data_IF_151346289853
#
_entry.id   IF_151346289853
#
_cell.length_a   1.000
_cell.length_b   1.000
_cell.length_c   1.000
_cell.angle_alpha   90.00
_cell.angle_beta   90.00
_cell.angle_gamma   90.00
#
_symmetry.space_group_name_H-M   'P 1'
#
loop_
_entity.id
_entity.type
_entity.pdbx_description
1 polymer ?
#
# COMPACT_ATOMS: atom_id res chain seq x y z
N UNK A 1 7.03 10.85 14.83
CA UNK A 1 6.61 9.37 15.03
C UNK A 1 6.31 8.47 13.84
N UNK A 2 7.42 8.01 13.48
CA UNK A 2 6.96 7.37 11.77
C UNK A 2 6.27 5.81 12.13
N UNK A 3 5.14 6.24 11.68
CA UNK A 3 4.21 5.14 11.25
C UNK A 3 4.22 4.45 9.57
N UNK A 4 3.71 3.35 9.92
CA UNK A 4 4.22 2.45 8.74
C UNK A 4 2.94 1.31 8.59
N UNK A 5 1.96 1.13 7.36
CA UNK A 5 0.89 0.56 7.48
C UNK A 5 1.39 -0.36 6.37
N UNK A 6 0.78 -2.02 6.41
CA UNK A 6 0.95 -2.78 5.17
C UNK A 6 -0.40 -3.59 4.97
N UNK A 7 -0.99 -3.90 3.64
CA UNK A 7 -1.70 -4.62 3.55
C UNK A 7 -2.94 -3.55 4.18
N UNK A 8 -3.63 -4.87 5.68
CA UNK A 8 -4.83 -4.43 6.52
C UNK A 8 -4.14 -3.23 7.16
N UNK A 9 -2.60 -2.89 7.48
CA UNK A 9 -2.49 -1.61 8.24
C UNK A 9 -2.87 -0.67 7.30
N UNK A 10 -2.23 -0.39 6.29
CA UNK A 10 -2.77 0.20 5.12
C UNK A 10 -4.16 0.81 5.31
N UNK A 11 -5.23 -0.17 4.81
CA UNK A 11 -6.31 -0.23 4.76
C UNK A 11 -6.84 0.76 5.96
N UNK A 12 -6.31 0.69 6.99
CA UNK A 12 -6.50 1.69 8.56
C UNK A 12 -6.08 2.69 8.09
N UNK A 13 -4.99 2.96 7.55
CA UNK A 13 -4.63 4.03 7.59
C UNK A 13 -4.82 5.50 6.68
N UNK A 14 -5.68 4.76 5.70
CA UNK A 14 -6.35 5.62 4.66
C UNK A 14 -7.70 6.57 5.09
N UNK A 15 -8.44 7.14 4.40
CA UNK A 15 -9.88 8.04 4.86
C UNK A 15 -11.22 6.98 5.22
N UNK A 16 -10.66 6.17 4.19
CA UNK A 16 -12.50 5.62 4.44
C UNK A 16 -11.98 3.64 4.02
N UNK A 17 -13.00 3.11 4.48
CA UNK A 17 -12.91 1.47 3.71
C UNK A 17 -14.65 1.52 3.93
N UNK A 18 -14.64 0.67 2.53
CA UNK A 18 -15.88 0.57 2.54
C UNK A 18 -16.32 -1.19 2.43
N UNK A 19 -17.02 -1.79 3.46
CA UNK A 19 -17.46 -3.07 3.77
C UNK A 19 -18.19 -4.37 2.33
N UNK A 20 -18.05 -5.27 2.80
CA UNK A 20 -19.01 -6.54 1.38
C UNK A 20 -19.98 -6.21 1.20
N UNK A 21 -20.64 -5.42 1.85
CA UNK A 21 -22.28 -4.68 1.97
C UNK A 21 -22.47 -3.63 1.39
N UNK A 22 -21.25 -2.43 1.16
CA UNK A 22 -21.36 -1.12 0.59
C UNK A 22 -21.38 -0.10 1.64
N UNK A 23 -21.39 -0.39 2.83
CA UNK A 23 -21.06 0.37 3.62
C UNK A 23 -19.62 0.89 4.25
N UNK A 24 -19.75 2.53 3.88
CA UNK A 24 -18.56 2.98 4.20
C UNK A 24 -17.73 3.29 5.52
N UNK A 25 -17.09 2.86 6.23
CA UNK A 25 -16.36 3.27 7.46
C UNK A 25 -15.47 4.69 7.68
N UNK A 26 -14.98 5.18 8.47
CA UNK A 26 -14.32 6.17 8.49
C UNK A 26 -12.78 5.27 9.03
N UNK A 27 -11.90 5.26 8.72
CA UNK A 27 -10.68 5.13 9.33
C UNK A 27 -9.77 5.94 9.71
N UNK A 28 -8.16 5.99 9.92
CA UNK A 28 -7.32 6.91 10.81
C UNK A 28 -7.15 7.93 10.15
N UNK A 29 -7.18 8.00 8.73
CA UNK A 29 -7.40 9.50 7.53
C UNK A 29 -5.60 9.76 7.63
N UNK A 30 -4.46 9.08 7.86
CA UNK A 30 -3.42 9.47 8.11
C UNK A 30 -2.67 9.35 6.54
N UNK A 31 -3.53 8.85 5.63
CA UNK A 31 -2.97 8.93 4.17
C UNK A 31 -4.69 9.09 3.65
N UNK A 32 -4.25 9.38 2.36
CA UNK A 32 -5.92 10.05 2.11
C UNK A 32 -6.93 9.07 1.26
N UNK A 33 -5.98 7.92 0.72
CA UNK A 33 -6.54 6.70 -0.02
C UNK A 33 -8.12 6.51 0.87
N UNK A 34 -8.83 5.68 -0.18
CA UNK A 34 -9.91 4.43 0.00
C UNK A 34 -9.88 3.34 0.01
N UNK A 35 -10.52 2.22 0.34
CA UNK A 35 -10.98 0.93 0.17
C UNK A 35 -11.91 0.42 0.00
N UNK A 36 -11.81 -1.17 -0.53
CA UNK A 36 -13.37 -1.15 -0.33
C UNK A 36 -13.11 -2.71 -0.66
N UNK A 37 -13.97 -3.42 0.12
CA UNK A 37 -14.46 -5.59 0.03
C UNK A 37 -15.92 -5.14 -0.53
N UNK A 38 -16.27 -4.25 -1.27
CA UNK A 38 -17.58 -4.74 -2.11
C UNK A 38 -17.52 -5.44 -3.34
N UNK A 39 -16.52 -5.11 -4.40
CA UNK A 39 -15.72 -6.54 -5.39
C UNK A 39 -14.72 -7.03 -4.99
N UNK A 40 -15.08 -7.93 -4.50
CA UNK A 40 -13.81 -8.77 -4.16
C UNK A 40 -12.92 -8.81 -4.93
N UNK A 41 -11.80 -9.39 -5.34
CA UNK A 41 -10.70 -9.47 -6.17
C UNK A 41 -9.74 -10.28 -5.81
N UNK A 42 -8.78 -10.98 -5.84
CA UNK A 42 -7.31 -11.64 -5.34
C UNK A 42 -6.44 -10.52 -5.95
N UNK A 43 -5.73 -10.48 -5.09
CA UNK A 43 -4.02 -9.95 -6.10
C UNK A 43 -3.08 -10.70 -4.83
N UNK A 44 -2.68 -11.64 -5.87
CA UNK A 44 -1.54 -12.33 -4.83
C UNK A 44 -0.61 -12.60 -5.62
N UNK A 45 0.71 -12.45 -5.30
CA UNK A 45 2.38 -12.93 -5.78
C UNK A 45 3.07 -12.21 -4.98
N UNK A 46 4.50 -12.57 -5.70
CA UNK A 46 5.57 -11.71 -5.25
C UNK A 46 5.55 -10.79 -5.50
N UNK A 47 6.68 -9.58 -5.15
CA UNK A 47 6.54 -8.05 -5.43
C UNK A 47 8.24 -7.55 -5.03
N UNK A 48 8.61 -7.12 -5.69
CA UNK A 48 9.62 -6.32 -5.47
C UNK A 48 9.65 -4.45 -5.99
N UNK A 49 9.74 -3.78 -4.35
CA UNK A 49 9.74 -2.89 -4.50
C UNK A 49 10.73 -1.67 -4.28
N UNK A 50 10.34 -0.67 -5.42
CA UNK A 50 11.83 0.52 -4.83
C UNK A 50 11.42 1.76 -4.60
N UNK A 51 12.02 1.83 -3.10
CA UNK A 51 11.36 2.98 -2.42
C UNK A 51 11.64 4.53 -3.50
N UNK A 52 10.64 5.26 -3.04
CA UNK A 52 10.76 6.33 -3.80
C UNK A 52 11.02 7.71 -2.95
N UNK A 53 11.56 7.38 -1.71
CA UNK A 53 11.82 8.26 0.00
C UNK A 53 12.47 7.44 0.96
N UNK A 54 13.13 7.84 1.48
CA UNK A 54 13.69 7.62 2.36
C UNK A 54 12.55 7.41 3.74
N UNK A 55 12.73 6.04 4.69
CA UNK A 55 11.59 5.62 5.28
C UNK A 55 11.96 4.71 6.23
N UNK A 56 11.08 3.89 6.95
CA UNK A 56 10.86 2.69 7.65
C UNK A 56 11.42 1.28 6.67
N UNK A 57 11.44 1.19 5.89
CA UNK A 57 11.79 0.17 5.10
C UNK A 57 13.43 0.73 4.43
N UNK A 58 13.71 1.38 4.30
CA UNK A 58 15.34 1.99 4.18
C UNK A 58 15.35 3.36 3.42
N UNK A 59 17.01 3.23 3.25
CA UNK A 59 16.42 4.65 1.90
C UNK A 59 15.69 4.83 0.65
N UNK A 60 15.71 5.92 -0.09
CA UNK A 60 14.96 6.32 -1.41
C UNK A 60 15.93 5.13 -2.33
N UNK A 61 15.28 4.72 -3.00
CA UNK A 61 15.81 3.77 -4.18
C UNK A 61 16.42 2.45 -3.80
N UNK A 62 15.87 1.80 -2.53
CA UNK A 62 16.08 0.87 -2.12
C UNK A 62 15.22 -0.46 -2.69
N UNK A 63 16.16 -1.38 -2.84
CA UNK A 63 14.88 -2.38 -3.44
C UNK A 63 14.14 -3.26 -1.82
N UNK A 64 13.43 -3.98 -1.88
CA UNK A 64 12.58 -4.33 -1.17
C UNK A 64 11.51 -5.67 -1.30
N UNK A 65 11.81 -6.78 -1.52
CA UNK A 65 11.22 -8.27 -1.07
C UNK A 65 10.34 -7.94 -0.52
N UNK A 66 8.66 -8.47 -0.82
CA UNK A 66 8.01 -8.86 -0.67
C UNK A 66 6.56 -9.67 -0.77
N UNK A 67 5.67 -9.77 -0.68
CA UNK A 67 4.27 -10.33 -1.59
C UNK A 67 3.17 -9.29 -1.36
N UNK A 68 2.43 -9.66 -2.39
CA UNK A 68 0.87 -9.08 -2.16
C UNK A 68 0.35 -10.04 -1.78
N UNK A 69 -1.06 -10.09 -0.99
CA UNK A 69 -1.79 -11.22 -0.55
C UNK A 69 -3.16 -10.26 -0.21
N UNK A 70 -4.35 -9.98 -1.02
CA UNK A 70 -5.32 -9.26 -0.89
C UNK A 70 -6.33 -9.35 -1.60
N UNK A 71 -7.89 -9.50 -0.95
CA UNK A 71 -9.13 -9.27 -1.93
C UNK A 71 -9.82 -7.84 -1.53
N UNK A 72 -9.28 -7.02 -0.94
CA UNK A 72 -9.76 -5.57 -1.15
C UNK A 72 -9.28 -5.06 -2.38
N UNK A 73 -9.67 -4.00 -2.44
CA UNK A 73 -9.19 -2.93 -3.79
C UNK A 73 -9.04 -1.16 -3.13
N UNK A 74 -8.48 -0.53 -3.48
CA UNK A 74 -8.52 0.62 -3.80
C UNK A 74 -9.45 1.44 -4.90
N UNK A 75 -10.03 2.45 -4.36
CA UNK A 75 -11.00 2.87 -4.94
C UNK A 75 -10.68 4.08 -5.17
N UNK A 76 -10.24 5.21 -4.29
CA UNK A 76 -9.86 6.37 -3.83
C UNK A 76 -8.22 6.66 -3.71
N UNK A 77 -7.26 7.13 -4.78
CA UNK A 77 -5.87 7.37 -4.55
C UNK A 77 -5.31 8.32 -3.82
N UNK A 78 -6.38 9.37 -3.57
CA UNK A 78 -6.02 10.37 -2.93
C UNK A 78 -4.68 11.68 -3.69
N UNK A 79 -4.26 12.18 -2.47
CA UNK A 79 -3.37 13.43 -2.95
C UNK A 79 -2.10 13.00 -2.67
N UNK A 80 -1.43 11.68 -1.92
CA UNK A 80 -0.53 11.67 -1.31
C UNK A 80 0.69 11.18 -2.01
N UNK A 81 1.97 11.26 -1.85
CA UNK A 81 2.77 11.13 -2.93
C UNK A 81 2.99 9.03 -2.84
N UNK A 82 3.32 9.00 -3.90
CA UNK A 82 3.47 7.46 -3.85
C UNK A 82 4.36 6.60 -3.10
N UNK A 83 4.19 5.20 -2.30
CA UNK A 83 5.41 4.74 -1.51
C UNK A 83 6.47 4.36 -2.27
N UNK A 84 6.21 3.03 -3.35
CA UNK A 84 6.88 3.08 -3.63
C UNK A 84 7.15 2.33 -5.63
N UNK A 85 7.68 2.10 -6.82
CA UNK A 85 7.53 1.39 -7.64
C UNK A 85 7.68 0.03 -7.46
N UNK A 86 6.32 -0.56 -7.72
CA UNK A 86 6.05 -2.10 -7.69
C UNK A 86 6.17 -2.67 -8.69
N UNK A 87 6.65 -3.77 -8.99
CA UNK A 87 7.09 -5.18 -9.88
C UNK A 87 6.70 -6.47 -9.45
N UNK A 88 6.72 -7.06 -10.39
CA UNK A 88 6.32 -8.63 -9.78
C UNK A 88 7.91 -9.62 -10.38
N UNK A 89 8.24 -10.71 -10.00
CA UNK A 89 8.97 -11.51 -10.22
C UNK A 89 9.70 -11.44 -11.56
N UNK A 90 8.85 -11.05 -12.52
CA UNK A 90 9.33 -11.19 -13.87
C UNK A 90 9.55 -9.73 -14.37
N UNK A 91 9.75 -9.19 -13.41
CA UNK A 91 9.83 -7.68 -13.98
C UNK A 91 8.94 -6.87 -14.58
N UNK A 92 7.43 -7.64 -14.38
CA UNK A 92 5.95 -6.47 -15.37
C UNK A 92 5.75 -5.57 -13.59
N UNK A 93 5.98 -4.28 -14.47
CA UNK A 93 5.91 -3.00 -13.51
C UNK A 93 4.21 -2.94 -13.35
N UNK A 94 3.80 -2.69 -12.25
CA UNK A 94 2.46 -2.38 -11.76
C UNK A 94 2.43 -0.23 -11.18
N UNK A 95 3.32 -0.05 -11.72
CA UNK A 95 3.80 1.67 -11.72
C UNK A 95 3.95 1.80 -10.08
N UNK A 96 3.93 3.03 -9.76
CA UNK A 96 3.65 3.98 -8.54
C UNK A 96 2.64 2.93 -7.34
N UNK A 97 2.99 2.68 -6.18
CA UNK A 97 1.65 2.21 -5.23
C UNK A 97 1.93 2.65 -3.83
N UNK A 98 1.07 2.57 -2.81
CA UNK A 98 1.15 3.27 -1.51
C UNK A 98 0.83 4.04 -1.62
N UNK A 99 0.91 4.89 -0.65
CA UNK A 99 0.97 6.57 -0.08
C UNK A 99 2.09 6.83 1.28
N UNK A 100 2.44 7.91 0.81
CA UNK A 100 3.10 8.49 1.89
C UNK A 100 3.02 10.04 2.28
N UNK A 101 2.67 10.27 3.49
CA UNK A 101 2.66 11.94 4.27
C UNK A 101 3.14 11.77 5.24
N UNK A 102 4.48 13.07 5.22
CA UNK A 102 5.56 13.16 6.30
C UNK A 102 6.32 11.27 7.02
N UNK A 103 5.85 11.33 7.95
CA UNK A 103 6.44 10.34 8.38
C UNK A 103 5.16 9.28 8.70
N UNK A 104 4.16 9.07 7.92
CA UNK A 104 3.52 7.87 7.58
C UNK A 104 3.67 7.31 6.11
N UNK A 105 3.86 6.06 6.25
CA UNK A 105 3.59 5.45 4.95
C UNK A 105 2.86 4.26 5.07
N UNK A 106 2.57 3.62 3.69
CA UNK A 106 1.86 2.66 3.68
C UNK A 106 1.76 1.50 2.59
N UNK A 107 1.14 0.52 2.17
CA UNK A 107 1.11 -0.11 0.99
C UNK A 107 0.49 -1.45 0.90
N UNK A 108 -0.63 -2.08 -0.14
CA UNK A 108 -0.71 -3.33 0.16
C UNK A 108 0.73 -4.24 0.23
N UNK A 109 1.76 -3.92 -0.10
CA UNK A 109 2.77 -4.87 0.13
C UNK A 109 3.29 -5.17 1.53
N UNK A 110 3.35 -6.41 1.33
CA UNK A 110 4.24 -7.15 2.49
C UNK A 110 5.88 -7.52 2.24
N UNK A 111 6.69 -6.44 2.99
CA UNK A 111 7.94 -6.33 3.39
C UNK A 111 8.28 -7.54 3.88
N UNK A 112 9.32 -8.32 3.22
CA UNK A 112 9.96 -10.00 3.71
C UNK A 112 11.31 -9.66 4.03
N UNK A 113 11.87 -9.05 2.97
CA UNK A 113 13.62 -8.91 3.70
C UNK A 113 14.31 -7.83 2.02
N UNK A 114 15.48 -7.48 2.31
CA UNK A 114 16.22 -6.16 1.62
C UNK A 114 15.93 -7.25 -0.21
N UNK A 115 16.30 -6.57 -1.08
CA UNK A 115 16.33 -7.21 -1.97
C UNK A 115 18.06 -7.89 -2.15
#
# INVERSE_FOLDING_TARGET
>A
RPVHGECGGYMVLGEGLVDASGQRHRMAGLLSHATSFETRRLSLGYREARLLADGPLGPAGSLVRGHEFRYAREIETGGDAPFAEIADASGRSFGPGGGRRGLVTGSWFHAVAPA
#
